data_IF_182972688510
#
_entry.id   IF_182972688510
#
_cell.length_a   1.000
_cell.length_b   1.000
_cell.length_c   1.000
_cell.angle_alpha   90.00
_cell.angle_beta   90.00
_cell.angle_gamma   90.00
#
_symmetry.space_group_name_H-M   'P 1'
#
loop_
_entity.id
_entity.type
_entity.pdbx_description
1 polymer ?
#
# COMPACT_ATOMS: atom_id res chain seq x y z
N UNK A 1 -29.70 0.41 21.08
CA UNK A 1 -30.01 -0.15 19.80
C UNK A 1 -28.78 -1.13 19.89
N UNK A 2 -28.50 -2.22 20.52
CA UNK A 2 -27.46 -3.03 20.53
C UNK A 2 -26.82 -3.82 19.46
N UNK A 3 -26.20 -2.93 19.13
CA UNK A 3 -25.20 -3.29 17.85
C UNK A 3 -24.88 -4.89 17.49
N UNK A 4 -25.40 -5.18 16.64
CA UNK A 4 -25.20 -6.87 16.30
C UNK A 4 -23.55 -7.03 16.44
N UNK A 5 -22.71 -7.30 17.56
CA UNK A 5 -21.39 -7.20 17.56
C UNK A 5 -20.20 -8.27 16.57
N UNK A 6 -21.32 -9.02 16.00
CA UNK A 6 -20.38 -9.80 15.24
C UNK A 6 -20.67 -8.90 13.80
N UNK A 7 -21.28 -8.26 13.00
CA UNK A 7 -21.21 -7.39 11.84
C UNK A 7 -19.71 -6.66 11.61
N UNK A 8 -19.14 -7.18 10.95
CA UNK A 8 -17.94 -6.21 10.26
C UNK A 8 -18.82 -4.96 9.76
N UNK A 9 -18.06 -3.51 10.50
CA UNK A 9 -18.87 -2.44 9.74
C UNK A 9 -17.51 -1.49 9.71
N UNK A 10 -17.92 -0.35 8.66
CA UNK A 10 -17.06 0.88 8.89
C UNK A 10 -16.64 1.05 10.28
N UNK A 11 -15.35 1.77 10.86
CA UNK A 11 -15.36 1.97 12.22
C UNK A 11 -15.55 3.67 12.54
N UNK A 12 -15.40 4.54 11.34
CA UNK A 12 -15.74 6.03 11.20
C UNK A 12 -16.74 6.59 9.70
N UNK A 13 -17.69 7.19 9.74
CA UNK A 13 -18.49 7.67 8.90
C UNK A 13 -17.57 8.25 8.14
N UNK A 14 -17.36 7.58 6.71
CA UNK A 14 -16.58 7.48 5.64
C UNK A 14 -17.90 8.25 4.51
N UNK A 15 -19.23 8.14 4.45
CA UNK A 15 -19.92 8.51 3.33
C UNK A 15 -20.46 9.48 3.25
N UNK A 16 -19.52 10.72 4.82
CA UNK A 16 -20.01 12.25 3.85
C UNK A 16 -19.62 12.59 2.97
N UNK A 17 -19.91 13.16 1.59
CA UNK A 17 -18.89 13.74 0.41
C UNK A 17 -18.17 14.99 0.68
N UNK A 18 -18.01 15.10 2.21
CA UNK A 18 -17.29 15.93 2.62
C UNK A 18 -15.36 15.29 2.25
N UNK A 19 -14.68 16.09 1.83
CA UNK A 19 -13.53 16.06 1.80
C UNK A 19 -12.31 15.80 3.53
N UNK A 20 -12.83 16.29 4.43
CA UNK A 20 -12.30 16.17 5.83
C UNK A 20 -13.46 15.41 6.54
N UNK A 21 -12.83 14.24 7.19
CA UNK A 21 -13.86 12.90 7.54
C UNK A 21 -13.23 13.26 9.59
N UNK A 22 -14.39 13.35 10.19
CA UNK A 22 -13.83 13.19 11.44
C UNK A 22 -14.04 12.17 12.11
N UNK A 23 -12.70 11.43 12.75
CA UNK A 23 -11.98 9.93 13.26
C UNK A 23 -12.32 10.76 14.83
N UNK A 24 -11.90 11.50 15.30
CA UNK A 24 -12.40 10.95 17.03
C UNK A 24 -12.13 12.70 17.05
N UNK A 25 -12.84 13.58 18.41
CA UNK A 25 -13.04 14.38 19.16
C UNK A 25 -12.01 14.29 20.41
N UNK A 26 -11.15 14.80 21.03
CA UNK A 26 -10.33 14.65 22.52
C UNK A 26 -10.39 15.88 22.73
N UNK A 27 -9.67 15.20 24.23
CA UNK A 27 -8.76 16.82 25.05
C UNK A 27 -7.59 16.75 24.40
N UNK A 28 -6.89 17.77 24.41
CA UNK A 28 -5.52 18.25 23.69
C UNK A 28 -5.26 19.57 25.12
N UNK A 29 -3.71 19.33 25.05
CA UNK A 29 -2.68 20.34 25.12
C UNK A 29 -2.17 21.07 23.74
N UNK A 30 -1.94 22.30 23.93
CA UNK A 30 -0.70 23.06 22.96
C UNK A 30 -0.06 23.89 24.53
N UNK A 31 1.39 23.51 24.15
CA UNK A 31 2.19 24.52 25.32
C UNK A 31 3.13 25.14 24.21
N UNK A 32 3.37 26.31 24.56
CA UNK A 32 4.00 27.59 23.53
C UNK A 32 5.01 27.77 25.07
N UNK A 33 6.23 27.32 24.21
CA UNK A 33 7.11 27.53 25.18
C UNK A 33 6.82 27.17 27.09
N UNK A 34 6.68 27.38 27.94
CA UNK A 34 6.70 27.09 29.24
C UNK A 34 5.43 27.18 29.32
N UNK A 35 4.23 27.55 28.89
CA UNK A 35 2.51 27.59 29.25
C UNK A 35 2.07 26.84 28.68
N UNK A 36 1.25 26.04 29.64
CA UNK A 36 0.58 25.29 28.64
C UNK A 36 -0.92 25.32 28.97
N UNK A 37 -1.83 25.31 27.69
CA UNK A 37 -3.11 25.06 27.51
C UNK A 37 -3.92 24.66 27.11
N UNK A 38 -4.45 23.92 27.67
CA UNK A 38 -6.07 22.58 27.68
C UNK A 38 -6.46 23.28 26.58
N UNK A 39 -7.44 22.58 26.09
CA UNK A 39 -8.59 22.46 24.93
C UNK A 39 -9.15 21.40 24.44
N UNK A 40 -9.60 21.44 23.26
CA UNK A 40 -10.00 20.33 22.21
C UNK A 40 -9.48 20.17 21.22
N UNK A 41 -9.23 18.74 20.64
CA UNK A 41 -8.76 18.54 19.49
C UNK A 41 -9.87 17.86 18.72
N UNK A 42 -10.08 18.06 17.44
CA UNK A 42 -10.29 17.14 16.45
C UNK A 42 -9.69 16.36 15.45
N UNK A 43 -9.97 15.10 15.47
CA UNK A 43 -8.75 14.48 14.68
C UNK A 43 -9.66 13.79 13.55
N UNK A 44 -8.84 14.57 12.43
CA UNK A 44 -9.67 14.61 10.63
C UNK A 44 -8.81 14.18 9.97
N UNK A 45 -9.29 13.05 9.03
CA UNK A 45 -9.00 12.52 7.86
C UNK A 45 -9.19 13.44 6.56
N UNK A 46 -8.31 13.91 6.26
CA UNK A 46 -8.70 15.27 5.67
C UNK A 46 -8.02 14.43 3.59
N UNK A 47 -9.08 14.27 3.35
CA UNK A 47 -8.70 13.87 1.37
C UNK A 47 -7.91 14.86 0.56
N UNK A 48 -8.03 15.79 0.87
CA UNK A 48 -7.71 17.28 -0.33
C UNK A 48 -7.03 18.25 0.42
N UNK A 49 -5.83 18.07 -0.16
CA UNK A 49 -5.48 18.28 -1.71
C UNK A 49 -4.83 16.68 -1.76
N UNK A 50 -4.18 16.14 -0.75
CA UNK A 50 -3.53 14.71 -0.53
C UNK A 50 -4.25 14.38 0.51
N UNK A 51 -4.48 13.29 0.51
CA UNK A 51 -5.06 12.53 1.38
C UNK A 51 -3.97 12.71 2.98
N UNK A 52 -4.12 13.06 4.46
CA UNK A 52 -3.20 12.76 5.46
C UNK A 52 -4.48 13.17 6.79
N UNK A 53 -3.26 12.35 7.92
CA UNK A 53 -4.36 13.11 8.99
C UNK A 53 -3.52 14.54 9.80
N UNK A 54 -4.51 15.55 9.83
CA UNK A 54 -4.76 16.63 10.81
C UNK A 54 -5.45 16.66 11.99
N UNK A 55 -5.08 17.32 12.92
CA UNK A 55 -5.34 17.40 14.50
C UNK A 55 -5.78 19.13 14.44
N UNK A 56 -7.41 19.45 14.57
CA UNK A 56 -7.57 20.40 14.78
C UNK A 56 -7.59 20.72 15.94
N UNK A 57 -6.98 21.66 16.48
CA UNK A 57 -7.23 22.18 18.28
C UNK A 57 -7.88 23.85 18.17
N UNK A 58 -9.04 23.90 19.08
CA UNK A 58 -9.16 25.17 19.58
C UNK A 58 -8.84 25.36 21.22
N UNK A 59 -8.57 26.06 21.02
CA UNK A 59 -8.08 26.70 23.11
C UNK A 59 -8.81 27.73 23.41
N UNK A 60 -9.46 27.79 24.77
CA UNK A 60 -9.93 29.19 24.51
C UNK A 60 -9.10 29.78 25.72
N UNK A 61 -9.06 31.59 26.09
CA UNK A 61 -8.13 32.09 26.94
C UNK A 61 -6.98 31.65 26.99
N UNK A 62 -6.44 32.49 25.62
CA UNK A 62 -5.40 32.18 25.08
C UNK A 62 -4.67 33.46 25.79
N UNK A 63 -3.73 33.63 26.36
CA UNK A 63 -3.26 35.47 26.66
C UNK A 63 -2.38 35.61 25.05
N UNK A 64 -2.50 36.85 24.95
CA UNK A 64 -2.07 37.86 23.54
C UNK A 64 -0.74 37.86 23.21
N UNK A 65 0.04 37.53 24.30
CA UNK A 65 1.21 37.42 23.93
C UNK A 65 1.54 36.19 23.14
N UNK A 66 0.87 35.03 24.05
CA UNK A 66 1.37 33.53 23.35
C UNK A 66 0.79 33.59 22.15
N UNK A 67 -0.66 33.87 21.47
CA UNK A 67 -1.26 33.86 20.43
C UNK A 67 -0.70 35.22 19.17
N UNK A 68 -0.12 35.58 19.96
CA UNK A 68 0.93 36.60 18.74
C UNK A 68 2.15 35.38 18.27
N UNK A 69 2.56 35.34 19.39
CA UNK A 69 3.48 34.21 19.41
C UNK A 69 3.71 32.76 18.14
N UNK A 70 2.33 32.32 18.33
CA UNK A 70 2.17 31.37 17.57
C UNK A 70 2.09 32.04 16.25
N UNK A 71 1.49 32.92 15.70
CA UNK A 71 1.13 33.88 14.93
C UNK A 71 2.44 34.44 13.81
N UNK A 72 3.04 34.84 14.70
CA UNK A 72 4.08 35.21 13.89
C UNK A 72 5.13 34.84 13.48
N UNK A 73 4.93 33.53 14.37
CA UNK A 73 6.37 32.62 14.05
C UNK A 73 7.72 32.80 14.59
N UNK A 74 7.64 33.70 15.92
CA UNK A 74 8.99 33.71 15.96
C UNK A 74 8.98 32.72 16.55
N UNK A 75 10.56 32.55 17.48
CA UNK A 75 11.00 31.36 18.15
C UNK A 75 10.73 30.25 19.02
N UNK A 76 9.39 30.55 19.79
CA UNK A 76 8.25 29.93 20.06
C UNK A 76 8.26 28.54 20.33
N UNK A 77 8.56 27.53 21.01
CA UNK A 77 8.63 26.60 21.27
C UNK A 77 7.74 25.81 21.07
N UNK A 78 6.79 25.21 20.03
CA UNK A 78 5.03 24.30 20.16
C UNK A 78 5.20 22.86 20.55
N UNK A 79 4.49 22.37 21.14
CA UNK A 79 3.86 21.33 21.25
C UNK A 79 2.70 20.76 21.47
N UNK A 80 2.70 19.80 20.37
CA UNK A 80 0.98 19.25 20.89
C UNK A 80 0.45 18.05 21.33
N UNK A 81 -0.08 17.97 22.10
CA UNK A 81 -0.44 16.46 22.91
C UNK A 81 -1.83 16.25 22.88
N UNK A 82 -2.27 15.62 23.05
CA UNK A 82 -3.53 14.58 22.89
C UNK A 82 -3.79 13.50 23.95
N UNK A 83 -4.58 13.42 24.86
CA UNK A 83 -5.03 12.17 25.86
C UNK A 83 -3.58 11.49 26.47
N UNK A 84 -2.97 13.27 26.61
CA UNK A 84 -1.45 13.05 27.38
C UNK A 84 -0.33 12.64 27.08
N UNK A 85 -0.47 12.42 25.43
CA UNK A 85 0.63 12.18 24.45
C UNK A 85 0.90 13.00 23.87
N UNK A 86 2.38 13.35 23.55
CA UNK A 86 2.63 13.91 22.72
C UNK A 86 2.70 13.92 21.65
N UNK A 87 2.21 14.54 20.42
CA UNK A 87 2.35 14.01 18.65
C UNK A 87 2.89 15.03 17.96
N UNK A 88 3.95 14.44 17.84
CA UNK A 88 4.79 15.00 16.83
C UNK A 88 4.50 15.40 15.64
N UNK A 89 5.30 16.80 15.35
CA UNK A 89 4.48 17.28 13.96
C UNK A 89 4.87 18.52 14.27
N UNK A 90 4.16 19.84 13.33
CA UNK A 90 4.37 20.67 12.89
C UNK A 90 3.14 21.85 12.63
N UNK A 91 2.85 23.27 13.06
CA UNK A 91 1.52 23.35 12.99
C UNK A 91 2.26 23.83 11.06
N UNK A 92 0.62 24.16 10.53
CA UNK A 92 0.44 24.50 8.98
C UNK A 92 -0.93 25.13 9.12
N UNK A 93 -1.18 25.61 9.88
CA UNK A 93 -2.26 26.87 10.15
C UNK A 93 -2.85 26.73 11.59
N UNK A 94 -3.70 28.21 11.54
CA UNK A 94 -4.60 28.80 12.92
C UNK A 94 -5.35 29.55 12.37
N UNK A 95 -6.07 29.95 13.23
CA UNK A 95 -6.67 31.31 13.36
C UNK A 95 -7.21 31.45 14.70
N UNK A 96 -7.98 32.08 15.11
CA UNK A 96 -9.05 32.11 16.44
C UNK A 96 -9.19 33.99 16.10
N UNK A 97 -9.53 34.53 17.72
CA UNK A 97 -9.93 35.80 18.34
C UNK A 97 -8.62 36.60 19.01
N UNK A 98 -7.93 37.20 19.14
CA UNK A 98 -7.34 38.07 20.15
C UNK A 98 -8.23 38.61 21.04
N UNK A 99 -9.77 39.40 20.90
CA UNK A 99 -10.71 39.58 21.38
C UNK A 99 -10.90 38.63 22.26
N UNK A 100 -11.27 37.59 21.91
CA UNK A 100 -12.15 36.45 22.41
C UNK A 100 -10.93 35.43 23.37
N UNK A 101 -9.72 35.60 23.24
CA UNK A 101 -8.78 34.81 23.75
C UNK A 101 -8.85 33.60 23.11
N UNK A 102 -9.29 33.03 21.74
CA UNK A 102 -9.79 31.87 20.84
C UNK A 102 -8.32 31.87 20.16
N UNK A 103 -7.61 30.60 20.35
CA UNK A 103 -6.84 30.00 19.23
C UNK A 103 -7.01 28.64 18.57
N UNK A 104 -7.17 28.87 17.27
CA UNK A 104 -7.14 27.37 16.54
C UNK A 104 -5.78 27.11 15.59
N UNK A 105 -5.64 25.62 15.61
CA UNK A 105 -4.24 25.04 15.28
C UNK A 105 -4.72 23.96 14.23
N UNK A 106 -4.18 24.42 12.90
CA UNK A 106 -4.04 22.92 12.54
C UNK A 106 -2.32 22.53 12.40
N UNK A 107 -2.47 21.25 12.78
CA UNK A 107 -1.26 20.51 13.24
C UNK A 107 -1.32 19.31 12.35
N UNK A 108 -0.08 19.72 11.71
CA UNK A 108 0.54 17.56 10.78
C UNK A 108 1.35 17.36 11.57
N UNK A 109 0.93 15.50 11.78
CA UNK A 109 1.96 14.81 12.54
C UNK A 109 3.22 14.57 11.85
N UNK A 110 4.30 14.72 12.31
CA UNK A 110 5.55 13.91 11.43
C UNK A 110 5.49 12.80 10.53
N UNK A 111 4.85 11.96 11.10
CA UNK A 111 4.36 10.77 9.94
C UNK A 111 2.88 10.29 10.96
N UNK A 112 2.96 9.56 9.87
CA UNK A 112 1.66 8.59 10.28
C UNK A 112 2.10 6.88 10.30
N UNK A 113 1.51 6.13 10.29
CA UNK A 113 0.14 5.83 11.05
C UNK A 113 0.52 6.79 12.66
N UNK A 114 -0.63 7.38 13.37
CA UNK A 114 -0.85 7.65 15.13
C UNK A 114 -1.75 6.71 15.34
N UNK A 115 -1.29 6.19 17.20
CA UNK A 115 -1.28 5.37 17.85
C UNK A 115 -2.26 6.23 19.01
N UNK A 116 -4.16 6.61 18.94
CA UNK A 116 -4.66 7.54 19.17
C UNK A 116 -4.96 7.11 20.59
N UNK A 117 -5.23 5.72 20.71
CA UNK A 117 -5.26 5.35 21.91
C UNK A 117 -4.92 3.90 21.69
N UNK A 118 -4.72 3.28 23.25
CA UNK A 118 -3.94 1.78 23.41
C UNK A 118 -2.62 1.90 22.97
N UNK A 119 -1.63 1.40 23.05
CA UNK A 119 -0.34 1.13 22.83
C UNK A 119 -0.14 -0.34 22.55
N UNK A 120 1.43 -0.80 22.28
CA UNK A 120 1.81 -1.78 21.55
C UNK A 120 1.37 -3.28 22.32
N UNK A 121 1.10 -2.81 24.02
CA UNK A 121 0.67 -4.16 25.06
C UNK A 121 -0.67 -4.04 25.06
N UNK A 122 -1.56 -3.24 24.50
CA UNK A 122 -3.21 -3.46 24.32
C UNK A 122 -3.64 -4.44 23.70
N UNK A 123 -4.15 -5.83 24.62
CA UNK A 123 -5.03 -6.89 24.41
C UNK A 123 -6.16 -6.66 23.26
N UNK A 124 -6.49 -7.31 22.74
CA UNK A 124 -7.25 -6.90 21.30
C UNK A 124 -7.55 -8.37 20.75
N UNK A 125 -9.10 -8.86 20.73
CA UNK A 125 -9.77 -9.61 20.52
C UNK A 125 -9.82 -9.69 18.87
N UNK A 126 -10.52 -8.46 18.27
CA UNK A 126 -10.44 -8.24 16.89
C UNK A 126 -10.37 -6.90 16.75
N UNK A 127 -9.84 -6.77 15.51
CA UNK A 127 -9.72 -5.36 14.56
C UNK A 127 -10.54 -5.23 13.69
N UNK A 128 -11.03 -4.05 12.95
CA UNK A 128 -11.35 -3.44 12.06
C UNK A 128 -10.56 -2.37 10.94
N UNK A 129 -10.06 -2.66 10.10
CA UNK A 129 -9.14 -1.59 8.81
C UNK A 129 -10.03 -1.09 7.77
N UNK A 130 -9.80 -0.19 7.32
CA UNK A 130 -10.39 0.43 5.98
C UNK A 130 -9.18 0.45 4.94
N UNK A 131 -10.02 0.15 3.40
CA UNK A 131 -9.34 -0.01 2.45
C UNK A 131 -10.02 0.95 1.71
N UNK A 132 -9.43 2.15 0.82
CA UNK A 132 -9.52 3.36 0.26
C UNK A 132 -8.93 2.83 -1.56
N UNK A 133 -9.57 3.25 -2.52
CA UNK A 133 -9.02 2.87 -3.94
C UNK A 133 -8.95 1.56 -4.08
N UNK A 134 -9.51 0.31 -3.68
CA UNK A 134 -9.04 -0.71 -3.52
C UNK A 134 -9.84 -1.54 -4.82
N UNK A 135 -9.68 -2.52 -5.24
CA UNK A 135 -10.56 -2.67 -6.85
C UNK A 135 -11.82 -3.46 -6.68
N UNK A 136 -12.54 -3.12 -7.71
CA UNK A 136 -13.65 -3.57 -7.79
C UNK A 136 -13.57 -5.40 -8.50
N UNK A 137 -14.51 -6.43 -7.20
CA UNK A 137 -13.83 -7.58 -7.58
C UNK A 137 -15.36 -8.40 -6.98
N UNK A 138 -15.04 -9.91 -7.50
CA UNK A 138 -15.59 -11.02 -7.48
C UNK A 138 -15.59 -11.55 -6.39
N UNK A 139 -15.73 -11.38 -5.05
CA UNK A 139 -15.52 -12.04 -4.20
C UNK A 139 -15.14 -13.94 -4.18
N UNK A 140 -14.65 -14.50 -3.22
CA UNK A 140 -14.90 -15.78 -3.16
C UNK A 140 -16.02 -16.12 -2.43
N UNK A 141 -16.52 -15.37 -1.65
CA UNK A 141 -18.49 -15.57 -1.25
C UNK A 141 -19.41 -14.79 -1.60
N UNK A 142 -19.98 -14.50 -1.08
CA UNK A 142 -20.99 -13.40 -1.30
C UNK A 142 -22.00 -13.18 -0.39
N UNK A 143 -22.49 -12.34 -0.16
CA UNK A 143 -23.65 -12.06 0.87
C UNK A 143 -24.80 -11.07 -0.08
N UNK A 144 -26.08 -10.50 1.21
CA UNK A 144 -26.08 -9.28 0.58
C UNK A 144 -26.82 -8.67 1.96
N UNK A 145 -26.97 -7.24 1.65
CA UNK A 145 -27.30 -6.40 2.46
C UNK A 145 -28.61 -5.71 1.86
N UNK A 146 -29.67 -5.41 2.52
CA UNK A 146 -30.83 -4.78 2.19
C UNK A 146 -30.82 -3.42 3.01
N UNK A 147 -30.94 -2.27 2.18
CA UNK A 147 -30.74 -0.70 2.82
C UNK A 147 -32.59 -0.22 2.18
N UNK A 148 -33.35 -0.31 2.74
CA UNK A 148 -34.66 0.39 2.29
C UNK A 148 -35.11 -0.76 1.61
N UNK A 149 -35.60 -0.49 0.34
CA UNK A 149 -36.07 -1.22 -1.07
C UNK A 149 -34.70 -2.00 -1.46
N UNK A 150 -33.66 -1.37 -1.41
CA UNK A 150 -32.48 -2.00 -2.24
C UNK A 150 -32.04 -3.06 -1.89
N UNK A 151 -31.56 -4.14 -2.55
CA UNK A 151 -30.75 -5.34 -2.03
C UNK A 151 -29.44 -5.28 -3.04
N UNK A 152 -28.40 -5.48 -1.95
CA UNK A 152 -26.94 -5.48 -2.98
C UNK A 152 -26.08 -6.05 -2.42
N UNK A 153 -25.55 -6.90 -3.30
CA UNK A 153 -24.45 -7.78 -3.24
C UNK A 153 -23.31 -7.77 -2.65
N UNK A 154 -22.88 -8.11 -1.33
CA UNK A 154 -21.55 -7.86 -0.60
C UNK A 154 -20.56 -8.96 -1.34
N UNK A 155 -19.60 -8.70 -1.36
CA UNK A 155 -18.52 -9.53 -2.02
C UNK A 155 -17.32 -9.80 -0.71
N UNK A 156 -16.67 -11.04 -0.72
CA UNK A 156 -16.04 -11.23 0.42
C UNK A 156 -14.80 -11.67 0.01
N UNK A 157 -13.53 -11.64 0.60
CA UNK A 157 -12.21 -12.74 0.40
C UNK A 157 -11.89 -12.56 1.64
N UNK A 158 -11.61 -14.27 2.05
CA UNK A 158 -10.20 -14.39 3.57
C UNK A 158 -9.06 -14.45 2.48
N UNK A 159 -8.67 -14.31 3.41
CA UNK A 159 -7.37 -13.99 3.83
C UNK A 159 -6.68 -14.78 4.91
N UNK A 160 -6.06 -16.15 4.43
CA UNK A 160 -5.72 -16.92 6.10
C UNK A 160 -4.50 -17.54 5.97
N UNK A 161 -3.60 -17.58 6.94
CA UNK A 161 -2.49 -18.03 7.29
C UNK A 161 -2.36 -18.83 8.47
N UNK A 162 -1.50 -19.81 9.27
CA UNK A 162 -1.23 -19.87 10.33
C UNK A 162 -1.87 -19.14 11.79
N UNK A 163 -1.62 -17.71 11.12
CA UNK A 163 -1.49 -16.87 12.49
C UNK A 163 -2.63 -15.95 12.19
N UNK A 164 -3.41 -15.64 10.98
CA UNK A 164 -4.12 -14.60 10.93
C UNK A 164 -5.18 -15.16 10.41
N UNK A 165 -6.97 -14.62 10.48
CA UNK A 165 -8.18 -14.93 9.59
C UNK A 165 -8.20 -13.47 9.26
N UNK A 166 -8.20 -13.05 8.48
CA UNK A 166 -8.87 -11.55 7.42
C UNK A 166 -9.64 -12.02 6.70
N UNK A 167 -11.04 -10.87 6.79
CA UNK A 167 -11.94 -10.84 5.57
C UNK A 167 -11.93 -9.32 5.73
N UNK A 168 -11.45 -9.87 3.73
CA UNK A 168 -12.02 -8.50 3.05
C UNK A 168 -13.34 -7.99 2.79
N UNK A 169 -14.24 -7.03 2.62
CA UNK A 169 -15.35 -7.02 2.49
C UNK A 169 -15.47 -6.08 1.36
N UNK A 170 -16.64 -6.02 0.61
CA UNK A 170 -16.79 -4.74 -0.51
C UNK A 170 -18.37 -4.07 0.64
N UNK A 171 -18.91 -2.90 0.14
CA UNK A 171 -19.76 -2.14 1.05
C UNK A 171 -20.53 -2.14 -0.64
N UNK A 172 -22.02 -1.75 0.28
CA UNK A 172 -23.05 -1.66 -0.64
C UNK A 172 -22.72 -0.28 -1.65
N UNK A 173 -22.07 0.51 -1.33
CA UNK A 173 -21.47 2.03 -1.86
C UNK A 173 -19.95 1.18 -2.87
N UNK A 174 -19.75 0.68 -2.57
CA UNK A 174 -18.26 -0.21 -3.58
C UNK A 174 -18.52 0.44 -4.77
N UNK A 175 -19.45 0.15 -5.17
CA UNK A 175 -20.03 -0.29 -6.93
C UNK A 175 -19.69 1.72 -7.50
N UNK A 176 -20.49 2.34 -6.82
CA UNK A 176 -20.87 3.59 -7.43
C UNK A 176 -19.56 4.06 -6.61
N UNK A 177 -18.80 4.10 -5.61
CA UNK A 177 -17.58 4.64 -5.31
C UNK A 177 -16.30 4.69 -6.34
N UNK A 178 -16.52 2.94 -7.11
CA UNK A 178 -15.34 3.02 -8.03
C UNK A 178 -16.00 3.48 -9.29
N UNK A 179 -16.99 3.67 -9.17
CA UNK A 179 -17.59 4.00 -10.63
C UNK A 179 -16.99 6.06 -10.48
N UNK A 180 -17.25 6.68 -9.49
CA UNK A 180 -17.21 7.92 -8.92
C UNK A 180 -15.90 8.04 -9.30
N UNK A 181 -14.53 7.28 -8.37
CA UNK A 181 -12.96 7.27 -8.48
C UNK A 181 -13.06 7.50 -10.14
N UNK A 182 -13.13 6.28 -10.96
CA UNK A 182 -12.94 6.50 -12.49
C UNK A 182 -13.27 8.21 -13.40
N UNK A 183 -14.17 8.78 -12.47
CA UNK A 183 -14.92 10.03 -13.38
C UNK A 183 -13.99 11.06 -12.54
N UNK A 184 -14.07 11.17 -11.23
CA UNK A 184 -13.02 12.51 -10.50
C UNK A 184 -12.16 12.03 -10.11
N UNK A 185 -11.05 10.71 -9.85
CA UNK A 185 -10.09 10.25 -9.17
C UNK A 185 -10.63 10.64 -7.62
N UNK A 186 -9.09 11.14 -6.85
CA UNK A 186 -9.25 11.31 -5.62
C UNK A 186 -9.32 10.11 -4.33
N UNK A 187 -10.04 9.91 -3.22
CA UNK A 187 -9.98 8.65 -2.34
C UNK A 187 -11.43 8.66 -2.04
N UNK A 188 -12.05 7.08 -2.13
CA UNK A 188 -13.05 6.63 -1.53
C UNK A 188 -12.87 5.62 -1.15
N UNK A 189 -14.05 5.24 0.10
CA UNK A 189 -13.73 3.96 0.72
C UNK A 189 -14.50 3.02 -0.10
N UNK A 190 -13.80 1.54 -0.04
CA UNK A 190 -14.67 0.87 -1.18
C UNK A 190 -14.49 -0.64 -0.26
N UNK A 191 -13.43 -0.67 0.83
CA UNK A 191 -14.01 -2.44 1.34
C UNK A 191 -13.38 -1.84 3.06
N UNK A 192 -13.84 -2.84 3.64
CA UNK A 192 -13.41 -2.76 5.37
C UNK A 192 -13.06 -4.24 5.43
N UNK A 193 -12.17 -4.25 6.12
CA UNK A 193 -11.08 -5.40 6.62
C UNK A 193 -11.70 -5.88 8.04
N UNK A 194 -11.70 -7.43 8.28
CA UNK A 194 -11.86 -7.57 9.59
C UNK A 194 -10.27 -8.22 10.13
N UNK A 195 -9.88 -8.44 11.09
CA UNK A 195 -8.53 -9.43 11.62
C UNK A 195 -8.96 -9.94 12.95
N UNK A 196 -8.51 -11.14 12.96
CA UNK A 196 -8.97 -11.74 14.08
C UNK A 196 -7.52 -13.11 14.16
N UNK A 197 -7.24 -13.74 15.37
CA UNK A 197 -6.79 -14.83 15.22
C UNK A 197 -7.19 -16.17 14.93
N UNK A 198 -7.21 -17.30 14.23
CA UNK A 198 -7.96 -18.27 13.56
C UNK A 198 -8.36 -19.05 15.14
N UNK A 199 -7.92 -19.39 16.10
CA UNK A 199 -8.36 -19.85 17.34
C UNK A 199 -9.30 -19.09 18.21
N UNK A 200 -9.34 -17.79 17.79
CA UNK A 200 -10.03 -16.47 18.50
C UNK A 200 -9.41 -15.97 19.51
N UNK A 201 -8.05 -16.43 20.00
CA UNK A 201 -7.14 -16.01 20.66
C UNK A 201 -6.61 -14.68 20.74
N UNK A 202 -6.63 -13.67 21.99
CA UNK A 202 -5.98 -12.54 21.94
C UNK A 202 -4.86 -12.00 21.48
N UNK A 203 -4.69 -10.71 20.91
CA UNK A 203 -3.35 -10.64 20.23
C UNK A 203 -3.02 -8.99 20.91
N UNK A 204 -1.60 -8.52 20.63
CA UNK A 204 -1.60 -6.92 21.28
C UNK A 204 -1.40 -6.13 19.95
N UNK A 205 -1.34 -4.71 20.73
CA UNK A 205 -1.33 -3.84 19.53
C UNK A 205 -0.21 -3.96 18.58
N UNK A 206 1.13 -4.41 18.97
CA UNK A 206 1.98 -4.82 18.33
C UNK A 206 1.79 -5.90 17.33
N UNK A 207 1.00 -6.87 17.56
CA UNK A 207 0.86 -8.22 16.46
C UNK A 207 0.06 -7.70 15.32
N UNK A 208 -1.02 -6.57 16.19
CA UNK A 208 -2.15 -5.94 15.02
C UNK A 208 -1.13 -4.85 14.17
N UNK A 209 -0.21 -3.89 14.69
CA UNK A 209 0.77 -3.30 13.68
C UNK A 209 1.42 -3.96 12.68
N UNK A 210 2.08 -5.20 13.12
CA UNK A 210 3.13 -5.74 12.40
C UNK A 210 2.26 -6.52 11.17
N UNK A 211 0.60 -6.92 11.21
CA UNK A 211 0.21 -7.27 10.47
C UNK A 211 -0.54 -6.31 9.54
N UNK A 212 -0.97 -5.00 10.21
CA UNK A 212 -1.37 -4.40 8.95
C UNK A 212 -0.18 -4.00 8.56
N UNK A 213 1.25 -3.41 8.72
CA UNK A 213 2.60 -3.69 7.69
C UNK A 213 2.56 -4.68 6.84
N UNK A 214 2.15 -5.91 7.42
CA UNK A 214 2.41 -6.60 6.03
C UNK A 214 1.37 -6.98 5.22
N UNK A 215 -0.20 -6.68 5.37
CA UNK A 215 -1.30 -6.22 4.51
C UNK A 215 -0.84 -5.30 3.93
N UNK A 216 -0.48 -4.26 4.02
CA UNK A 216 0.05 -2.87 3.59
C UNK A 216 0.68 -3.51 2.08
N UNK A 217 1.94 -4.49 2.12
CA UNK A 217 2.65 -4.83 1.00
C UNK A 217 1.94 -5.68 0.15
N UNK A 218 0.82 -6.72 0.22
CA UNK A 218 0.50 -8.26 -0.07
C UNK A 218 -0.52 -7.36 -0.95
N UNK A 219 -1.21 -6.12 -0.42
CA UNK A 219 -2.53 -5.94 -0.94
C UNK A 219 -2.33 -4.61 -2.58
N UNK A 220 -0.62 -4.15 -1.71
CA UNK A 220 -0.27 -2.84 -2.70
C UNK A 220 0.32 -3.51 -3.99
N UNK A 221 0.97 -4.84 -3.86
CA UNK A 221 1.73 -5.73 -4.68
C UNK A 221 0.43 -6.37 -6.02
N UNK A 222 -1.07 -7.07 -5.07
CA UNK A 222 -1.81 -7.42 -5.97
C UNK A 222 -2.67 -6.21 -6.51
N UNK A 223 -2.69 -4.86 -6.15
CA UNK A 223 -2.98 -3.97 -6.83
C UNK A 223 -2.77 -3.53 -8.01
N UNK A 224 -1.03 -3.41 -7.33
CA UNK A 224 -0.22 -2.79 -8.87
C UNK A 224 0.18 -1.32 -8.05
N UNK A 225 -0.34 -0.91 -7.14
CA UNK A 225 -0.33 0.66 -6.55
C UNK A 225 -0.87 0.97 -5.02
N UNK A 226 -0.22 2.04 -4.30
CA UNK A 226 -0.16 1.56 -2.55
C UNK A 226 -1.63 1.33 -2.35
N UNK A 227 -2.13 0.20 -1.56
CA UNK A 227 -3.13 0.25 -0.50
C UNK A 227 -2.75 -0.56 0.30
N UNK A 228 -2.68 0.66 1.87
CA UNK A 228 -2.80 0.45 2.74
C UNK A 228 -4.14 0.53 3.59
N UNK A 229 -3.96 -0.76 4.57
CA UNK A 229 -5.09 -0.62 5.72
C UNK A 229 -4.95 0.65 6.39
N UNK A 230 -5.88 1.43 6.30
CA UNK A 230 -6.16 2.84 7.41
C UNK A 230 -7.12 2.42 8.22
N UNK A 231 -6.84 3.79 9.43
CA UNK A 231 -7.67 4.15 10.54
C UNK A 231 -8.37 2.76 11.25
N UNK A 232 -7.03 1.84 11.50
CA UNK A 232 -7.50 0.90 12.33
C UNK A 232 -8.31 0.84 13.62
N UNK A 233 -8.84 0.23 14.19
CA UNK A 233 -9.49 0.23 15.48
C UNK A 233 -9.59 -0.94 16.10
N UNK A 234 -8.95 -1.28 17.17
CA UNK A 234 -8.66 -2.61 18.05
C UNK A 234 -9.87 -2.57 19.18
N UNK A 235 -10.62 -3.92 19.55
CA UNK A 235 -12.19 -4.18 20.19
C UNK A 235 -11.15 -5.21 21.19
N UNK A 236 -11.64 -5.27 22.48
CA UNK A 236 -11.83 -6.47 23.28
C UNK A 236 -12.97 -7.25 22.84
N UNK A 237 -13.07 -8.13 23.82
CA UNK A 237 -13.91 -9.14 23.96
C UNK A 237 -15.41 -8.42 24.38
N UNK A 238 -15.56 -7.91 25.43
CA UNK A 238 -16.90 -7.49 24.81
C UNK A 238 -17.06 -6.19 23.69
N UNK A 239 -16.72 -6.15 22.90
CA UNK A 239 -16.56 -5.22 22.23
C UNK A 239 -16.52 -3.47 22.39
N UNK A 240 -15.71 -3.18 23.31
CA UNK A 240 -15.12 -1.86 23.49
C UNK A 240 -13.65 -1.66 22.50
N UNK A 241 -13.99 -0.02 22.11
CA UNK A 241 -12.56 0.08 21.59
C UNK A 241 -11.62 0.44 22.15
N UNK A 242 -10.17 -0.41 22.61
CA UNK A 242 -9.15 -0.23 23.68
C UNK A 242 -7.95 0.27 22.25
N UNK A 243 -8.24 0.06 21.34
CA UNK A 243 -6.81 0.38 20.38
C UNK A 243 -7.58 0.99 19.01
N UNK A 244 -6.58 2.30 19.16
CA UNK A 244 -7.19 3.13 17.92
C UNK A 244 -5.70 3.94 17.43
N UNK A 245 -5.70 3.81 15.54
CA UNK A 245 -4.56 4.10 14.53
C UNK A 245 -4.94 4.38 13.68
N UNK A 246 -4.86 5.68 13.31
CA UNK A 246 -5.26 6.55 12.25
C UNK A 246 -3.99 6.98 11.16
N UNK A 247 -4.46 7.01 10.03
CA UNK A 247 -3.31 7.06 8.82
C UNK A 247 -4.92 6.98 7.61
N UNK A 248 -4.07 7.77 6.61
CA UNK A 248 -4.20 8.26 5.10
C UNK A 248 -4.05 7.42 4.21
N UNK A 249 -5.00 7.25 3.00
CA UNK A 249 -4.45 6.35 2.02
C UNK A 249 -3.37 6.87 1.31
N UNK A 250 -2.33 6.50 1.11
CA UNK A 250 -1.16 6.59 0.16
C UNK A 250 -1.01 7.80 -1.36
N UNK A 251 -2.25 7.24 -1.70
CA UNK A 251 -2.61 7.45 -3.43
C UNK A 251 -3.66 7.44 -3.71
N UNK A 252 -3.66 8.86 -4.60
CA UNK A 252 -4.96 8.86 -5.06
C UNK A 252 -5.54 8.12 -6.03
N UNK A 253 -6.74 7.95 -6.33
CA UNK A 253 -6.84 6.62 -7.67
C UNK A 253 -6.59 6.93 -9.16
N UNK A 254 -5.98 5.95 -9.54
CA UNK A 254 -5.21 5.03 -10.74
C UNK A 254 -5.59 3.94 -10.76
N UNK A 255 -5.52 3.31 -11.98
CA UNK A 255 -5.40 2.24 -12.36
C UNK A 255 -4.72 1.62 -12.80
N UNK A 256 -3.92 1.12 -11.85
CA UNK A 256 -1.99 0.23 -12.43
C UNK A 256 -2.77 -1.42 -13.33
N UNK A 257 -1.68 -1.68 -13.83
CA UNK A 257 -1.49 -2.84 -14.48
C UNK A 257 -1.04 -3.91 -12.94
N UNK A 258 -1.40 -4.55 -12.86
CA UNK A 258 -1.39 -5.93 -12.21
C UNK A 258 -1.28 -7.65 -12.66
N UNK A 259 -0.87 -8.54 -11.93
CA UNK A 259 -1.55 -9.62 -11.97
C UNK A 259 -2.19 -10.28 -11.21
N UNK A 260 -3.12 -9.57 -10.28
CA UNK A 260 -4.24 -10.33 -9.85
C UNK A 260 -5.35 -9.66 -10.42
N UNK A 261 -6.32 -10.50 -10.87
CA UNK A 261 -7.36 -10.49 -11.58
C UNK A 261 -8.38 -10.24 -10.59
N UNK A 262 -9.50 -9.21 -10.54
CA UNK A 262 -10.08 -8.85 -9.75
C UNK A 262 -12.01 -9.83 -9.82
N UNK A 263 -12.04 -10.93 -11.06
CA UNK A 263 -13.01 -11.76 -11.57
C UNK A 263 -12.80 -12.77 -10.90
N UNK A 264 -10.85 -12.95 -10.70
CA UNK A 264 -10.47 -14.09 -9.80
C UNK A 264 -9.69 -14.17 -8.11
N UNK A 265 -10.69 -13.99 -7.38
CA UNK A 265 -10.06 -13.16 -6.28
C UNK A 265 -9.19 -14.62 -5.47
N UNK A 266 -9.58 -16.01 -5.99
CA UNK A 266 -8.85 -16.86 -5.15
C UNK A 266 -7.46 -16.78 -5.31
N UNK A 267 -6.96 -16.02 -6.67
CA UNK A 267 -5.71 -15.62 -6.31
C UNK A 267 -4.61 -14.95 -5.40
N UNK A 268 -5.78 -13.96 -5.08
CA UNK A 268 -5.12 -12.99 -3.42
C UNK A 268 -5.02 -14.23 -2.49
N UNK A 269 -6.02 -14.78 -2.43
CA UNK A 269 -6.08 -15.99 -1.01
C UNK A 269 -4.73 -16.59 -1.34
N UNK A 270 -4.47 -17.23 -2.22
CA UNK A 270 -3.77 -18.10 -2.98
C UNK A 270 -2.34 -17.49 -2.37
N UNK A 271 -1.91 -16.78 -2.63
CA UNK A 271 -0.82 -15.71 -2.45
C UNK A 271 -0.72 -14.93 -1.37
N UNK A 272 -1.66 -14.56 -0.48
CA UNK A 272 -1.67 -14.09 1.05
C UNK A 272 -0.74 -15.05 2.04
N UNK A 273 -1.22 -16.13 2.06
CA UNK A 273 -0.65 -17.41 2.83
C UNK A 273 0.86 -17.73 2.42
N UNK A 274 1.26 -17.83 1.25
CA UNK A 274 2.86 -18.03 1.03
C UNK A 274 3.56 -16.60 0.94
N UNK A 275 2.94 -15.50 1.13
CA UNK A 275 3.51 -14.08 0.89
C UNK A 275 3.92 -13.90 2.36
N UNK A 276 2.84 -14.21 3.34
CA UNK A 276 2.85 -14.27 4.85
C UNK A 276 4.56 -15.30 5.27
N UNK A 277 4.38 -16.46 4.83
CA UNK A 277 5.49 -17.05 4.89
C UNK A 277 6.82 -16.97 4.66
N UNK A 278 6.75 -15.93 3.55
CA UNK A 278 8.24 -15.41 3.29
C UNK A 278 8.41 -13.74 4.06
N UNK A 279 7.10 -13.32 4.71
CA UNK A 279 7.26 -12.32 5.61
C UNK A 279 7.86 -12.01 7.14
N UNK A 280 7.53 -13.18 7.51
CA UNK A 280 7.63 -13.87 8.65
C UNK A 280 9.27 -14.08 9.01
N UNK A 281 10.13 -14.47 7.52
CA UNK A 281 11.68 -14.56 7.77
C UNK A 281 12.18 -12.90 7.89
N UNK A 282 12.63 -12.50 8.41
CA UNK A 282 13.62 -10.90 8.55
C UNK A 282 14.39 -10.49 7.39
N UNK A 283 15.14 -11.28 7.16
CA UNK A 283 16.19 -11.24 5.58
C UNK A 283 15.04 -10.95 4.30
N UNK A 284 14.48 -11.77 4.32
CA UNK A 284 12.94 -12.21 3.14
C UNK A 284 11.93 -10.52 3.68
N UNK A 285 11.65 -9.98 4.73
CA UNK A 285 10.77 -8.62 5.62
C UNK A 285 11.30 -7.75 4.44
N UNK A 286 12.33 -7.55 4.95
CA UNK A 286 13.75 -6.21 4.26
C UNK A 286 13.99 -6.16 2.77
N UNK A 287 13.70 -7.32 2.15
CA UNK A 287 13.64 -7.48 0.77
C UNK A 287 12.49 -7.22 0.25
N UNK A 288 11.51 -7.87 0.67
CA UNK A 288 10.33 -7.70 0.17
C UNK A 288 9.80 -6.26 0.34
N UNK A 289 9.85 -5.37 1.48
CA UNK A 289 9.49 -4.18 1.39
C UNK A 289 10.02 -3.15 0.22
N UNK A 290 11.73 -3.75 -0.01
CA UNK A 290 12.11 -2.84 -1.24
C UNK A 290 11.71 -3.01 -2.15
N UNK A 291 11.54 -4.52 -2.52
CA UNK A 291 10.80 -4.92 -3.97
C UNK A 291 9.49 -4.67 -4.08
N UNK A 292 8.89 -4.96 -3.03
CA UNK A 292 7.25 -4.21 -3.64
C UNK A 292 7.40 -3.02 -3.44
N UNK A 293 8.45 -1.99 -2.68
CA UNK A 293 8.30 -0.49 -2.88
C UNK A 293 8.80 -0.03 -4.12
N UNK A 294 9.62 -1.01 -4.89
CA UNK A 294 10.62 -0.60 -6.22
C UNK A 294 9.17 -0.73 -7.26
N UNK A 295 9.02 -2.21 -7.34
CA UNK A 295 7.47 -2.63 -8.15
C UNK A 295 6.65 -1.73 -8.36
N UNK A 296 6.03 -1.00 -6.80
CA UNK A 296 4.90 -0.05 -7.16
C UNK A 296 5.33 1.39 -7.67
N UNK A 297 6.49 1.79 -7.47
CA UNK A 297 7.18 2.73 -8.12
C UNK A 297 7.41 2.84 -9.38
N UNK A 298 8.06 1.80 -10.01
CA UNK A 298 8.40 1.62 -11.57
C UNK A 298 6.87 0.94 -12.24
N UNK A 299 5.43 1.13 -11.02
CA UNK A 299 4.14 0.68 -12.24
C UNK A 299 3.80 1.88 -12.50
N UNK A 300 4.20 2.81 -11.18
CA UNK A 300 3.23 3.98 -11.34
C UNK A 300 3.77 5.18 -12.63
N UNK A 301 2.80 4.79 -13.69
CA UNK A 301 2.54 5.36 -15.07
C UNK A 301 3.38 7.10 -14.95
N UNK A 302 2.46 7.80 -14.21
CA UNK A 302 2.75 9.10 -13.93
C UNK A 302 4.48 9.70 -13.61
N UNK A 303 5.04 8.65 -13.19
CA UNK A 303 7.05 9.16 -13.05
C UNK A 303 7.54 8.88 -14.53
N UNK A 304 6.62 8.12 -15.55
CA UNK A 304 7.70 7.87 -16.40
C UNK A 304 7.92 6.70 -16.82
N UNK A 305 7.72 5.80 -18.04
CA UNK A 305 8.14 4.55 -18.29
C UNK A 305 9.71 4.51 -17.78
N UNK A 306 10.63 5.25 -18.06
CA UNK A 306 11.69 5.48 -18.74
C UNK A 306 12.65 5.24 -16.92
N UNK A 307 11.83 6.34 -16.08
CA UNK A 307 11.74 5.71 -14.53
C UNK A 307 11.76 4.13 -14.34
N UNK A 308 10.74 3.74 -14.50
CA UNK A 308 10.00 2.69 -14.57
C UNK A 308 10.81 1.40 -14.69
N UNK A 309 11.98 1.42 -16.07
CA UNK A 309 12.35 0.15 -16.05
C UNK A 309 13.74 0.30 -15.25
N UNK A 310 14.41 1.64 -14.95
CA UNK A 310 15.83 1.75 -14.00
C UNK A 310 15.12 0.92 -12.43
N UNK A 311 13.92 1.32 -12.37
CA UNK A 311 13.20 0.72 -11.06
C UNK A 311 13.24 -0.74 -11.14
N UNK A 312 12.39 -1.45 -11.80
CA UNK A 312 12.29 -2.84 -12.33
C UNK A 312 13.04 -3.26 -12.56
N UNK A 313 14.54 -2.85 -12.84
CA UNK A 313 16.17 -3.40 -12.67
C UNK A 313 16.54 -3.72 -11.22
N UNK A 314 16.44 -3.06 -10.94
CA UNK A 314 17.26 -2.68 -9.35
C UNK A 314 16.14 -3.39 -8.55
N UNK A 315 14.79 -3.59 -8.73
CA UNK A 315 13.98 -4.50 -7.68
C UNK A 315 14.31 -6.41 -8.63
N UNK A 316 14.55 -6.46 -9.41
CA UNK A 316 15.20 -7.73 -9.80
C UNK A 316 16.03 -8.28 -9.63
N UNK A 317 17.47 -7.01 -9.66
CA UNK A 317 18.69 -7.40 -9.23
C UNK A 317 18.89 -7.37 -7.45
N UNK A 318 18.01 -7.00 -6.62
CA UNK A 318 17.51 -7.18 -5.07
C UNK A 318 16.59 -8.43 -4.98
N UNK A 319 16.08 -8.79 -5.28
CA UNK A 319 15.27 -9.96 -5.68
C UNK A 319 16.47 -11.21 -6.11
N UNK A 320 17.19 -10.72 -6.97
CA UNK A 320 18.38 -12.42 -7.26
C UNK A 320 19.54 -11.99 -6.15
N UNK A 321 19.77 -11.16 -6.03
CA UNK A 321 20.80 -11.06 -4.58
C UNK A 321 19.96 -11.74 -3.54
N UNK A 322 19.06 -11.37 -2.74
CA UNK A 322 18.09 -12.15 -1.66
C UNK A 322 17.99 -13.78 -2.12
N UNK A 323 18.00 -14.57 -3.07
CA UNK A 323 17.30 -15.26 -3.37
C UNK A 323 18.87 -16.40 -3.70
N UNK A 324 19.90 -15.39 -4.65
CA UNK A 324 21.03 -16.58 -4.86
C UNK A 324 22.24 -16.58 -4.40
N UNK A 325 22.27 -15.67 -3.72
CA UNK A 325 23.47 -14.95 -2.87
C UNK A 325 23.06 -15.72 -0.65
N UNK A 326 21.77 -15.48 -0.65
CA UNK A 326 21.25 -14.95 0.87
C UNK A 326 20.73 -16.40 1.17
N UNK A 327 19.57 -16.95 0.59
CA UNK A 327 18.77 -18.23 0.15
C UNK A 327 19.69 -19.41 -0.02
N UNK A 328 19.91 -18.76 -1.80
CA UNK A 328 20.21 -20.58 -2.09
C UNK A 328 21.33 -21.12 -2.02
N UNK A 329 22.70 -19.58 -1.58
CA UNK A 329 23.72 -19.72 -1.61
C UNK A 329 24.82 -20.22 -2.86
N UNK A 330 23.73 -20.16 -4.40
CA UNK A 330 24.56 -20.33 -5.31
C UNK A 330 25.47 -19.83 -5.58
N UNK A 331 26.17 -18.37 -5.24
CA UNK A 331 27.03 -18.24 -5.44
C UNK A 331 27.59 -16.82 -4.64
N UNK A 332 28.79 -16.26 -4.59
CA UNK A 332 29.17 -16.14 -3.62
C UNK A 332 29.20 -14.45 -3.54
N UNK A 333 29.49 -13.43 -2.16
CA UNK A 333 28.91 -11.83 -2.52
C UNK A 333 30.12 -11.20 -3.64
N UNK A 334 31.39 -11.78 -3.92
CA UNK A 334 31.89 -11.27 -4.75
C UNK A 334 31.47 -11.96 -6.23
N UNK A 335 31.01 -13.19 -6.26
CA UNK A 335 30.88 -14.24 -7.16
C UNK A 335 29.77 -13.20 -8.12
N UNK A 336 28.48 -13.11 -6.92
CA UNK A 336 27.43 -11.84 -7.50
C UNK A 336 27.39 -10.83 -7.85
N UNK A 337 28.62 -10.14 -7.22
CA UNK A 337 28.94 -8.67 -7.93
C UNK A 337 29.55 -9.12 -8.99
N UNK A 338 30.07 -9.55 -9.38
CA UNK A 338 31.15 -10.13 -11.08
C UNK A 338 29.97 -10.00 -12.06
N UNK A 339 28.81 -11.07 -11.60
CA UNK A 339 27.89 -11.18 -12.94
C UNK A 339 27.67 -10.33 -13.90
N UNK A 340 27.40 -9.79 -14.79
CA UNK A 340 26.28 -8.98 -15.53
C UNK A 340 25.17 -8.42 -14.97
N UNK A 341 24.12 -8.12 -15.20
CA UNK A 341 22.91 -7.52 -14.55
C UNK A 341 22.42 -8.78 -15.47
N UNK A 342 22.09 -9.29 -16.65
CA UNK A 342 21.57 -10.04 -17.53
C UNK A 342 21.66 -11.48 -16.49
N UNK A 343 22.78 -11.63 -16.50
CA UNK A 343 23.20 -13.06 -15.82
C UNK A 343 22.61 -13.40 -14.54
N UNK A 344 22.86 -11.92 -13.60
CA UNK A 344 21.73 -12.11 -12.37
C UNK A 344 20.28 -12.12 -12.63
N UNK A 345 19.62 -11.95 -13.40
CA UNK A 345 18.52 -12.48 -14.05
C UNK A 345 18.35 -13.25 -14.36
N UNK A 346 18.93 -14.20 -15.36
CA UNK A 346 19.11 -15.71 -15.74
C UNK A 346 18.90 -16.38 -14.78
N UNK A 347 20.00 -16.19 -13.56
CA UNK A 347 20.25 -17.02 -12.47
C UNK A 347 19.02 -17.05 -11.68
N UNK A 348 18.43 -16.18 -11.68
CA UNK A 348 17.19 -16.16 -10.54
C UNK A 348 15.97 -16.84 -11.84
N UNK A 349 15.73 -16.54 -12.53
CA UNK A 349 14.80 -16.97 -13.50
C UNK A 349 14.54 -18.34 -13.43
N UNK A 350 15.42 -18.47 -14.54
CA UNK A 350 16.07 -20.04 -14.65
C UNK A 350 15.46 -20.73 -13.15
N UNK A 351 16.44 -20.55 -12.06
CA UNK A 351 16.11 -20.97 -10.71
C UNK A 351 14.76 -20.76 -10.30
N UNK A 352 13.80 -20.56 -10.92
CA UNK A 352 12.69 -20.25 -10.69
C UNK A 352 11.35 -20.92 -12.14
N UNK A 353 11.93 -21.73 -12.51
CA UNK A 353 11.70 -22.05 -13.94
C UNK A 353 10.25 -20.95 -14.68
N UNK A 354 10.94 -19.61 -14.97
CA UNK A 354 10.20 -18.33 -15.71
C UNK A 354 10.83 -18.40 -16.92
N UNK A 355 10.14 -18.50 -17.91
CA UNK A 355 10.73 -18.62 -19.22
C UNK A 355 11.44 -17.47 -19.45
N UNK A 356 12.93 -17.32 -20.20
CA UNK A 356 13.90 -16.73 -20.58
C UNK A 356 13.83 -16.04 -21.87
N UNK A 357 12.94 -16.65 -22.85
CA UNK A 357 13.11 -16.29 -24.00
C UNK A 357 12.07 -14.32 -24.49
N UNK A 358 12.55 -13.79 -25.47
CA UNK A 358 11.15 -12.80 -25.54
C UNK A 358 10.21 -13.14 -25.85
N UNK A 359 8.69 -12.60 -25.02
CA UNK A 359 7.91 -13.18 -25.61
C UNK A 359 6.97 -12.90 -27.01
N UNK A 360 6.62 -13.67 -27.72
CA UNK A 360 5.91 -13.12 -29.26
C UNK A 360 5.25 -11.79 -28.92
N UNK A 361 4.56 -11.60 -27.62
CA UNK A 361 3.53 -10.61 -27.57
C UNK A 361 4.12 -9.06 -27.62
N UNK A 362 5.61 -9.27 -27.33
CA UNK A 362 6.28 -7.96 -27.73
C UNK A 362 6.75 -7.80 -28.57
N UNK A 363 5.93 -7.02 -29.52
CA UNK A 363 6.38 -7.56 -31.20
C UNK A 363 7.57 -6.19 -31.65
N UNK A 364 7.94 -5.04 -30.70
CA UNK A 364 8.95 -4.34 -31.56
C UNK A 364 10.24 -4.65 -30.30
N UNK A 365 10.62 -5.75 -29.60
CA UNK A 365 11.66 -6.31 -29.13
C UNK A 365 11.93 -7.50 -29.55
N UNK A 366 10.69 -8.32 -30.28
CA UNK A 366 11.02 -9.42 -31.34
C UNK A 366 11.45 -8.96 -32.78
N UNK A 367 10.85 -7.88 -33.19
CA UNK A 367 12.05 -7.11 -34.31
C UNK A 367 13.33 -6.87 -33.65
N UNK A 368 13.75 -5.71 -33.13
CA UNK A 368 14.75 -5.46 -32.42
C UNK A 368 16.05 -6.69 -32.53
N UNK A 369 15.35 -8.09 -32.22
CA UNK A 369 15.61 -8.94 -31.29
C UNK A 369 16.44 -10.08 -32.66
N UNK A 370 15.19 -9.96 -33.65
CA UNK A 370 15.74 -10.48 -35.31
C UNK A 370 16.41 -9.60 -36.09
N UNK A 371 17.15 -8.17 -35.49
CA UNK A 371 18.21 -7.70 -35.98
C UNK A 371 19.55 -8.46 -35.69
N UNK A 372 19.78 -8.80 -36.85
CA UNK A 372 21.75 -9.06 -36.61
C UNK A 372 22.57 -8.34 -35.84
N UNK A 373 22.24 -6.79 -35.61
CA UNK A 373 23.66 -6.20 -35.25
C UNK A 373 22.79 -6.29 -33.20
N UNK A 374 21.68 -6.67 -32.87
CA UNK A 374 21.14 -6.36 -31.45
C UNK A 374 22.01 -7.54 -30.91
N UNK A 375 21.96 -9.05 -31.51
CA UNK A 375 22.60 -10.01 -30.68
C UNK A 375 22.51 -10.45 -29.84
N UNK A 376 20.87 -9.86 -29.05
CA UNK A 376 20.35 -10.20 -27.70
C UNK A 376 20.22 -12.24 -27.83
N UNK A 377 20.50 -13.08 -26.28
CA UNK A 377 19.89 -13.70 -26.12
C UNK A 377 18.93 -14.55 -26.12
N UNK A 378 18.01 -13.70 -25.24
CA UNK A 378 16.85 -13.78 -24.42
C UNK A 378 17.07 -12.48 -23.69
N UNK A 379 15.23 -12.47 -22.81
CA UNK A 379 14.98 -11.28 -22.58
C UNK A 379 15.68 -10.09 -21.96
N UNK A 380 16.24 -11.46 -20.88
CA UNK A 380 17.08 -10.69 -19.60
C UNK A 380 18.34 -9.78 -20.47
N UNK A 381 19.00 -10.59 -21.18
CA UNK A 381 19.62 -9.68 -22.23
C UNK A 381 19.47 -7.99 -23.04
N UNK A 382 18.12 -8.45 -23.32
CA UNK A 382 17.17 -7.09 -24.02
C UNK A 382 16.79 -6.05 -23.03
N UNK A 383 16.59 -6.51 -21.51
CA UNK A 383 15.63 -5.87 -20.68
C UNK A 383 16.93 -4.66 -19.78
N UNK A 384 18.28 -5.60 -20.28
CA UNK A 384 19.26 -4.94 -19.56
C UNK A 384 20.50 -4.18 -20.62
N UNK A 385 20.45 -4.55 -22.12
CA UNK A 385 20.92 -3.70 -22.46
C UNK A 385 19.87 -2.12 -22.92
N UNK A 386 18.62 -2.44 -23.00
CA UNK A 386 17.25 -1.18 -23.36
C UNK A 386 17.95 -0.06 -21.91
N UNK A 387 17.94 -0.44 -21.30
CA UNK A 387 18.13 0.17 -19.39
C UNK A 387 19.57 0.85 -19.66
N UNK A 388 20.41 0.03 -20.02
CA UNK A 388 21.49 0.85 -20.13
C UNK A 388 21.72 1.45 -21.33
N UNK A 389 21.16 1.50 -22.06
CA UNK A 389 21.34 2.35 -23.50
C UNK A 389 20.42 3.95 -22.62
N UNK A 390 19.42 3.72 -21.75
CA UNK A 390 18.50 5.17 -21.28
C UNK A 390 19.37 5.37 -20.39
N UNK A 391 20.32 4.70 -19.47
CA UNK A 391 21.19 5.25 -18.12
C UNK A 391 22.65 6.07 -18.98
N UNK A 392 23.36 4.93 -19.97
CA UNK A 392 24.74 5.42 -19.93
C UNK A 392 25.03 6.23 -20.76
N UNK A 393 26.01 7.34 -20.85
CA UNK A 393 25.56 8.68 -22.14
C UNK A 393 25.90 8.10 -23.17
N UNK A 394 27.33 7.77 -23.16
CA UNK A 394 28.08 6.88 -24.26
C UNK A 394 27.53 5.83 -24.70
N UNK A 395 26.58 5.09 -24.35
CA UNK A 395 25.84 3.59 -25.05
C UNK A 395 25.56 3.73 -26.36
N UNK A 396 26.94 2.64 -26.79
CA UNK A 396 26.44 2.81 -28.48
C UNK A 396 24.95 2.71 -28.98
N UNK A 397 23.58 2.42 -28.36
CA UNK A 397 22.55 2.17 -29.29
C UNK A 397 21.61 3.14 -28.39
N UNK A 398 22.32 4.40 -27.90
CA UNK A 398 21.35 5.15 -27.54
C UNK A 398 20.40 5.80 -28.17
N UNK A 399 18.93 5.81 -27.68
CA UNK A 399 18.07 6.93 -28.76
C UNK A 399 17.82 5.83 -29.51
N UNK A 400 18.26 4.72 -30.08
CA UNK A 400 17.68 3.47 -30.88
C UNK A 400 17.13 2.61 -30.27
N UNK A 401 16.46 2.80 -29.77
CA UNK A 401 15.60 1.49 -28.31
C UNK A 401 14.31 2.25 -27.95
N UNK A 402 14.11 3.45 -28.13
CA UNK A 402 12.87 3.59 -27.61
C UNK A 402 11.82 3.43 -27.73
N UNK A 403 11.30 2.61 -29.47
CA UNK A 403 10.00 2.69 -29.86
C UNK A 403 9.92 1.04 -28.59
N UNK A 404 10.92 0.19 -28.47
CA UNK A 404 10.84 -0.67 -27.16
C UNK A 404 10.75 -0.77 -25.81
N UNK A 405 10.51 0.63 -25.37
CA UNK A 405 10.76 0.77 -23.74
C UNK A 405 9.44 0.76 -23.10
N UNK A 406 8.09 0.52 -23.81
CA UNK A 406 7.00 0.71 -23.09
C UNK A 406 7.10 -0.99 -23.31
N UNK A 407 7.09 -1.68 -24.02
CA UNK A 407 7.34 -3.45 -24.12
C UNK A 407 8.17 -3.74 -22.89
N UNK A 408 9.83 -3.44 -22.88
CA UNK A 408 10.56 -3.21 -22.03
C UNK A 408 10.48 -2.93 -20.61
N UNK A 409 9.57 -2.20 -20.46
CA UNK A 409 8.79 -1.88 -18.93
C UNK A 409 7.99 -2.80 -18.56
N UNK A 410 6.77 -3.29 -19.67
CA UNK A 410 5.99 -3.93 -18.87
C UNK A 410 5.89 -5.94 -18.88
N UNK A 411 7.39 -6.09 -19.69
CA UNK A 411 8.17 -7.26 -19.32
C UNK A 411 8.82 -7.93 -18.19
N UNK A 412 9.57 -6.39 -17.98
CA UNK A 412 10.51 -6.22 -16.94
C UNK A 412 9.39 -6.35 -15.70
N UNK A 413 8.23 -5.48 -15.34
CA UNK A 413 7.18 -5.57 -14.52
C UNK A 413 6.71 -7.13 -14.28
N UNK A 414 6.44 -8.02 -15.64
CA UNK A 414 6.13 -9.41 -15.69
C UNK A 414 7.07 -10.18 -15.14
N UNK A 415 8.21 -9.88 -14.84
CA UNK A 415 9.12 -11.00 -14.47
C UNK A 415 9.43 -10.74 -13.47
N UNK A 416 9.33 -9.53 -12.39
CA UNK A 416 9.04 -8.71 -11.44
C UNK A 416 7.70 -9.21 -10.33
N UNK A 417 6.60 -9.20 -11.08
CA UNK A 417 5.97 -10.27 -10.56
C UNK A 417 5.82 -11.81 -10.81
N UNK A 418 6.45 -12.33 -11.43
CA UNK A 418 6.47 -13.73 -11.64
C UNK A 418 7.57 -14.05 -10.71
N UNK A 419 8.33 -13.29 -10.60
CA UNK A 419 9.62 -13.43 -9.22
C UNK A 419 8.73 -13.69 -8.01
N UNK A 420 8.64 -12.73 -7.18
CA UNK A 420 7.39 -12.53 -6.33
C UNK A 420 6.85 -13.42 -6.04
N UNK A 421 5.88 -13.91 -7.10
CA UNK A 421 4.76 -14.85 -6.57
C UNK A 421 5.30 -16.59 -7.05
N UNK A 422 6.57 -16.74 -7.58
CA UNK A 422 7.37 -18.05 -7.55
C UNK A 422 7.85 -18.12 -6.06
N UNK A 423 8.24 -16.85 -5.70
CA UNK A 423 9.13 -16.88 -4.71
C UNK A 423 7.90 -17.37 -3.11
N UNK A 424 6.90 -16.72 -3.31
CA UNK A 424 5.66 -16.57 -2.04
C UNK A 424 5.25 -18.05 -2.58
N UNK A 425 5.72 -19.41 -3.17
CA UNK A 425 5.17 -20.65 -3.87
C UNK A 425 4.08 -20.40 -4.37
N UNK A 426 3.27 -19.50 -4.84
CA UNK A 426 2.14 -19.56 -5.63
C UNK A 426 1.76 -20.67 -6.82
N UNK A 427 0.87 -21.01 -7.06
CA UNK A 427 0.94 -22.04 -8.17
C UNK A 427 -0.87 -21.79 -8.44
N UNK A 428 -1.19 -20.57 -8.68
CA UNK A 428 -2.31 -20.36 -9.16
C UNK A 428 -2.69 -19.61 -10.80
N UNK A 429 -3.82 -19.11 -10.91
CA UNK A 429 -3.60 -18.39 -12.28
C UNK A 429 -3.03 -17.05 -12.13
N UNK A 430 -2.80 -15.97 -13.02
CA UNK A 430 -2.97 -14.46 -12.92
C UNK A 430 -3.35 -13.75 -14.26
N UNK A 431 -3.20 -12.82 -14.31
CA UNK A 431 -3.79 -11.73 -15.26
C UNK A 431 -2.16 -11.38 -16.40
N UNK A 432 -2.04 -11.58 -17.31
CA UNK A 432 -0.72 -11.85 -17.83
C UNK A 432 -1.18 -10.45 -18.89
N UNK A 433 -0.10 -9.31 -18.48
CA UNK A 433 -0.17 -8.42 -18.19
C UNK A 433 0.30 -7.71 -19.67
N UNK A 434 1.19 -8.88 -20.38
CA UNK A 434 1.59 -9.23 -21.83
C UNK A 434 0.62 -8.83 -22.87
N UNK A 435 -0.80 -10.30 -22.27
CA UNK A 435 -1.49 -10.57 -22.94
C UNK A 435 -3.17 -10.18 -22.57
N UNK A 436 -2.94 -9.58 -21.57
CA UNK A 436 -4.70 -9.86 -20.90
C UNK A 436 -5.21 -8.37 -21.32
N UNK A 437 -6.84 -8.70 -21.97
CA UNK A 437 -7.45 -7.87 -22.57
C UNK A 437 -8.50 -7.44 -22.24
N UNK A 438 -9.13 -8.28 -21.24
CA UNK A 438 -10.24 -7.97 -20.52
C UNK A 438 -10.24 -8.43 -18.40
N UNK A 439 -10.37 -8.16 -18.18
CA UNK A 439 -10.93 -8.78 -16.24
C UNK A 439 -11.20 -9.82 -16.50
N UNK A 440 -10.73 -11.54 -16.04
CA UNK A 440 -11.06 -12.59 -15.87
C UNK A 440 -10.75 -13.18 -17.36
N UNK A 441 -9.96 -12.63 -18.10
CA UNK A 441 -8.41 -13.53 -18.51
C UNK A 441 -7.29 -13.76 -18.17
N UNK A 442 -7.43 -15.17 -17.68
CA UNK A 442 -6.29 -15.38 -17.18
C UNK A 442 -6.00 -16.97 -17.77
N UNK A 443 -4.42 -16.76 -17.07
CA UNK A 443 -3.48 -18.19 -17.58
C UNK A 443 -3.00 -18.63 -16.12
N UNK A 444 -2.53 -19.95 -16.23
CA UNK A 444 -1.33 -20.68 -15.27
C UNK A 444 -0.09 -19.79 -14.99
N UNK A 445 0.35 -19.70 -14.08
CA UNK A 445 1.94 -19.19 -13.51
C UNK A 445 2.45 -20.28 -14.62
N UNK A 446 4.09 -19.60 -15.14
CA UNK A 446 5.06 -20.86 -15.86
C UNK A 446 5.53 -21.89 -15.17
N UNK A 447 5.65 -22.30 -14.32
CA UNK A 447 6.25 -23.57 -13.85
C UNK A 447 5.27 -23.87 -12.87
N UNK A 448 4.18 -24.24 -13.31
CA UNK A 448 3.30 -25.22 -12.76
C UNK A 448 3.20 -26.38 -14.32
#
# INVERSE_FOLDING_TARGET
MSSNINQLAPAYDFDSNESSILLKETPAALNIDSNAHTGTSEVRLDLLPRANIHLYGNFQNIPLTDAMRVHMGQDAEVSFSMNGRNIEGFRIGGGGSAETGELNIKWCPKSEPIIGSGDETTTISKAVFHLFNFVDLLGTRRSTEQNGTTITSIEHIDLENDEWKIELRSLDVTRQNIKLLKEEGGYRLTHIGGIQRPDGTPFTGKDLDECLYALRFALSFAKGGWCEPVCAVGYDAPGNRVWESWSSPRESWHNPFRWFDPHNCSQLSLFFSGFMKMWSLDDWREALHEIIYWYLNANFLSRGIDAGIILTQAAIERISYQFAVKEKRLVTVDGFKNLWASDKFRLLFSSLNIPLDIPPETSELQSLANNPKMKWLDAPHALTEIRNSLVHPEHKKRGQLSSAYYEAWNLGLWYLEMGVLALCGYNGTYGNRLRQRWVGQVEDVPWV
#
